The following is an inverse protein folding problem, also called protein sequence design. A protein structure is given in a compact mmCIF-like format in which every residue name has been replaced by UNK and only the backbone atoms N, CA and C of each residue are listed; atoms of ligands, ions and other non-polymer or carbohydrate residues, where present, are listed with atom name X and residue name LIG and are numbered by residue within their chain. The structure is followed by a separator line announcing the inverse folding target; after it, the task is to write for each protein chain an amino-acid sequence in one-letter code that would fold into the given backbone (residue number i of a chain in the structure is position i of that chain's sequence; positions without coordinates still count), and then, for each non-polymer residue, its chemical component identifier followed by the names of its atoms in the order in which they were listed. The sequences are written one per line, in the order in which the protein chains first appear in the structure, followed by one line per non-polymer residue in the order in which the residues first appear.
data_IF_899336899302
#
_entry.id   IF_899336899302
#
_cell.length_a   1.000
_cell.length_b   1.000
_cell.length_c   1.000
_cell.angle_alpha   90.00
_cell.angle_beta   90.00
_cell.angle_gamma   90.00
#
_symmetry.space_group_name_H-M   'P 1'
#
loop_
_entity.id
_entity.type
_entity.pdbx_description
1 polymer ?
#
# COMPACT_ATOMS: atom_id res chain seq x y z
N UNK A 1 15.50 5.78 -14.09
CA UNK A 1 14.39 5.72 -12.96
C UNK A 1 12.91 5.37 -12.68
N UNK A 2 12.74 4.08 -11.49
CA UNK A 2 11.75 3.41 -11.31
C UNK A 2 10.92 4.39 -11.06
N UNK A 3 9.21 3.70 -10.97
CA UNK A 3 8.34 4.62 -10.50
C UNK A 3 7.93 5.23 -9.57
N UNK A 4 8.09 5.41 -8.13
CA UNK A 4 7.99 5.75 -6.85
C UNK A 4 9.39 6.66 -7.18
N UNK A 5 10.58 6.06 -7.10
CA UNK A 5 11.61 7.28 -7.26
C UNK A 5 11.45 8.29 -8.22
N UNK A 6 10.51 8.37 -9.28
CA UNK A 6 10.12 9.58 -9.85
C UNK A 6 9.28 10.60 -9.88
N UNK A 7 8.28 10.47 -8.86
CA UNK A 7 7.38 10.94 -7.91
C UNK A 7 7.61 11.25 -6.84
N UNK A 8 9.12 10.90 -6.05
CA UNK A 8 9.71 11.60 -4.74
C UNK A 8 10.08 12.90 -5.19
N UNK A 9 10.27 13.68 -4.25
CA UNK A 9 11.00 15.11 -4.40
C UNK A 9 12.50 14.65 -4.50
N UNK A 10 13.54 14.70 -5.13
CA UNK A 10 14.78 14.94 -5.32
C UNK A 10 15.45 15.01 -3.41
N UNK A 11 14.47 16.10 -2.81
CA UNK A 11 15.25 15.94 -1.41
C UNK A 11 14.60 15.65 -0.70
N UNK A 12 13.71 14.60 -0.73
CA UNK A 12 12.70 13.74 -0.10
C UNK A 12 13.72 12.62 0.29
N UNK A 13 13.76 12.77 2.25
CA UNK A 13 14.39 11.32 2.68
C UNK A 13 13.81 10.06 2.37
N UNK A 14 12.64 9.82 1.62
CA UNK A 14 12.34 8.41 1.38
C UNK A 14 13.08 8.11 -0.08
N UNK A 15 13.25 9.39 -0.78
CA UNK A 15 14.61 8.66 -1.66
C UNK A 15 15.43 7.48 -1.53
N UNK A 16 16.13 7.70 -0.98
CA UNK A 16 17.08 6.49 -0.16
C UNK A 16 16.65 5.36 0.34
N UNK A 17 15.39 4.86 0.56
CA UNK A 17 14.35 3.90 1.47
C UNK A 17 13.56 3.49 0.13
N UNK A 18 13.40 3.79 -1.19
CA UNK A 18 13.11 2.90 -2.28
C UNK A 18 14.21 1.63 -2.71
N UNK A 19 13.42 0.69 -2.66
CA UNK A 19 14.22 -0.95 -2.89
C UNK A 19 13.74 -1.04 -4.37
N UNK A 20 14.44 -1.69 -5.19
CA UNK A 20 14.35 -2.05 -6.44
C UNK A 20 13.21 -2.97 -6.52
N UNK A 21 12.16 -3.91 -7.42
CA UNK A 21 11.06 -4.91 -7.18
C UNK A 21 10.45 -4.65 -6.48
N UNK A 22 10.13 -5.88 -5.50
CA UNK A 22 9.76 -6.05 -4.04
C UNK A 22 10.60 -6.02 -2.62
N UNK A 23 11.88 -5.60 -3.08
CA UNK A 23 13.33 -5.44 -1.96
C UNK A 23 12.66 -4.62 -0.42
N UNK A 24 11.48 -4.04 -0.80
CA UNK A 24 11.58 -3.28 0.46
C UNK A 24 10.41 -4.19 1.86
N UNK A 25 9.65 -5.23 0.80
CA UNK A 25 9.02 -5.91 1.69
C UNK A 25 9.03 -6.91 2.25
N UNK A 26 8.78 -7.08 4.10
CA UNK A 26 9.17 -8.31 4.85
C UNK A 26 8.84 -9.34 3.83
N UNK A 27 9.89 -10.53 4.21
CA UNK A 27 9.91 -11.79 3.74
C UNK A 27 8.41 -12.25 3.92
N UNK A 28 8.03 -12.06 5.43
CA UNK A 28 6.55 -12.61 5.36
C UNK A 28 5.43 -12.29 5.01
N UNK A 29 5.31 -10.89 3.99
CA UNK A 29 4.36 -10.06 3.62
C UNK A 29 4.50 -10.57 1.74
N UNK A 30 5.57 -11.09 1.80
CA UNK A 30 6.20 -11.37 -0.36
C UNK A 30 5.49 -12.73 -0.33
N UNK A 31 4.48 -13.79 -0.03
CA UNK A 31 3.45 -14.50 -0.19
C UNK A 31 2.02 -13.88 -0.49
N UNK A 32 1.71 -12.75 -0.08
CA UNK A 32 0.33 -11.84 -0.02
C UNK A 32 0.31 -11.27 -1.37
N UNK A 33 1.67 -11.37 -2.20
CA UNK A 33 1.52 -11.47 -3.98
C UNK A 33 1.50 -12.25 -4.51
N UNK A 34 0.83 -12.18 -5.38
CA UNK A 34 0.65 -13.54 -6.35
C UNK A 34 1.92 -13.76 -7.37
N UNK A 35 2.22 -14.88 -7.21
CA UNK A 35 4.11 -14.97 -7.94
C UNK A 35 3.85 -14.32 -9.49
N UNK A 36 2.45 -14.50 -10.45
CA UNK A 36 2.60 -14.07 -11.68
C UNK A 36 2.56 -12.55 -11.92
N UNK A 37 2.49 -11.89 -10.46
CA UNK A 37 2.79 -10.55 -10.62
C UNK A 37 3.61 -9.44 -9.81
N UNK A 38 4.49 -10.72 -9.26
CA UNK A 38 5.67 -9.82 -8.35
C UNK A 38 6.41 -9.37 -9.20
N UNK A 39 6.82 -9.15 -10.71
CA UNK A 39 8.18 -8.70 -11.92
C UNK A 39 7.19 -7.59 -12.17
N UNK A 40 5.97 -7.66 -11.84
CA UNK A 40 5.38 -6.25 -12.36
C UNK A 40 5.48 -4.86 -11.69
N UNK A 41 6.30 -4.70 -10.18
CA UNK A 41 6.59 -3.62 -9.60
C UNK A 41 7.96 -3.07 -9.95
N UNK A 42 8.61 -1.95 -10.49
CA UNK A 42 9.59 -1.84 -10.79
C UNK A 42 10.49 -1.37 -9.18
N UNK A 43 9.46 -1.08 -8.55
CA UNK A 43 10.10 -0.38 -6.85
C UNK A 43 9.05 -0.80 -5.66
N UNK A 44 9.59 -0.76 -4.55
CA UNK A 44 9.08 -0.91 -3.32
C UNK A 44 9.45 0.37 -2.28
N UNK A 45 8.64 0.57 -1.28
CA UNK A 45 9.20 1.15 0.00
C UNK A 45 7.88 0.81 0.98
N UNK A 46 9.22 0.48 2.19
CA UNK A 46 8.13 0.55 3.51
C UNK A 46 8.01 1.70 4.20
N UNK A 47 6.80 2.03 4.19
CA UNK A 47 6.43 3.47 4.90
C UNK A 47 6.43 3.26 6.52
N UNK A 48 6.01 2.08 6.72
CA UNK A 48 5.36 1.73 8.03
C UNK A 48 7.22 2.28 8.81
N UNK A 49 7.87 1.50 8.30
CA UNK A 49 9.55 1.31 9.04
C UNK A 49 9.98 2.79 8.27
N UNK A 50 9.83 3.26 7.44
CA UNK A 50 10.05 4.93 7.07
C UNK A 50 10.03 6.17 7.73
N UNK A 51 8.20 5.70 8.63
CA UNK A 51 8.04 6.76 9.75
C UNK A 51 7.68 6.07 10.93
N UNK A 52 8.57 5.31 10.88
CA UNK A 52 8.33 4.15 12.40
C UNK A 52 9.12 5.45 13.89
N UNK A 53 10.40 5.64 13.33
CA UNK A 53 11.33 6.66 14.24
C UNK A 53 10.31 8.44 14.58
N UNK A 54 9.81 8.63 13.16
CA UNK A 54 9.30 9.98 13.57
C UNK A 54 8.09 10.22 14.28
N UNK A 55 7.09 9.37 13.82
CA UNK A 55 5.82 8.89 14.38
C UNK A 55 5.50 7.70 15.13
N UNK A 56 6.20 7.29 15.85
CA UNK A 56 6.25 5.45 16.33
C UNK A 56 4.70 5.68 17.13
N UNK A 57 3.52 6.63 17.25
CA UNK A 57 2.15 6.08 17.99
C UNK A 57 1.27 6.55 16.84
N UNK A 58 2.05 6.75 15.73
CA UNK A 58 0.72 7.15 14.27
C UNK A 58 0.61 6.06 13.58
N UNK A 59 -0.59 5.85 13.03
CA UNK A 59 -0.86 4.92 12.31
C UNK A 59 -0.40 5.16 10.97
N UNK A 60 0.46 4.34 10.62
CA UNK A 60 1.38 4.14 9.42
C UNK A 60 0.33 3.22 8.29
N UNK A 61 0.96 3.51 6.93
CA UNK A 61 0.17 2.21 5.86
C UNK A 61 1.93 1.09 5.88
N UNK A 62 2.02 0.44 5.63
CA UNK A 62 2.99 -0.39 5.25
C UNK A 62 3.76 -0.31 4.09
N UNK A 63 3.22 -0.68 2.89
CA UNK A 63 4.41 -0.32 1.98
C UNK A 63 3.61 0.50 0.61
N UNK A 64 4.42 1.24 -0.48
CA UNK A 64 3.86 1.58 -1.40
C UNK A 64 4.63 0.74 -2.31
N UNK A 65 3.99 0.38 -3.80
CA UNK A 65 4.58 -0.13 -4.75
C UNK A 65 4.52 0.42 -6.38
N UNK A 66 5.81 0.68 -6.96
CA UNK A 66 5.77 1.01 -8.26
C UNK A 66 5.28 0.10 -9.25
N UNK A 67 3.76 0.66 -9.88
CA UNK A 67 3.51 -0.42 -10.72
C UNK A 67 4.50 -0.09 -12.23
N UNK A 68 5.06 -1.00 -13.05
CA UNK A 68 5.91 -0.95 -14.54
C UNK A 68 4.90 -0.76 -15.34
N UNK A 69 3.62 -1.33 -14.92
CA UNK A 69 2.53 -1.37 -16.30
C UNK A 69 2.16 -0.66 -16.51
N UNK A 70 1.16 0.03 -15.35
CA UNK A 70 0.29 1.58 -15.25
C UNK A 70 1.06 2.42 -15.16
N UNK A 71 2.90 2.31 -14.82
CA UNK A 71 3.03 3.61 -14.00
C UNK A 71 3.12 4.25 -12.97
N UNK A 72 1.84 3.72 -12.34
CA UNK A 72 1.24 4.20 -10.96
C UNK A 72 1.81 3.98 -9.93
N UNK A 73 1.83 4.57 -8.70
CA UNK A 73 2.10 3.93 -7.59
C UNK A 73 0.94 3.30 -6.95
N UNK A 74 1.18 2.32 -6.22
CA UNK A 74 0.24 1.58 -5.50
C UNK A 74 0.75 1.64 -3.71
N UNK A 75 -0.85 1.82 -2.98
CA UNK A 75 -0.74 1.16 -1.50
C UNK A 75 -0.87 -0.36 -1.21
N UNK A 76 0.16 -1.03 -0.35
CA UNK A 76 -0.29 -2.15 0.00
C UNK A 76 -0.35 -2.14 1.37
N UNK A 77 -1.56 -2.94 1.90
CA UNK A 77 -1.68 -2.91 3.61
C UNK A 77 -1.91 -4.93 4.05
N UNK A 78 -0.92 -5.68 4.67
CA UNK A 78 -1.21 -6.83 4.98
C UNK A 78 -1.44 -6.53 6.75
N UNK A 79 -2.61 -6.65 6.74
CA UNK A 79 -3.45 -6.49 8.07
C UNK A 79 -4.46 -7.53 8.52
N UNK A 80 -4.30 -7.90 9.35
CA UNK A 80 -6.12 -8.92 9.94
C UNK A 80 -7.11 -8.44 9.25
N UNK A 81 -8.15 -9.33 8.74
CA UNK A 81 -9.02 -9.08 8.13
C UNK A 81 -10.62 -9.15 9.06
N UNK A 82 -10.39 -8.15 10.11
CA UNK A 82 -11.97 -8.56 11.17
C UNK A 82 -12.80 -7.36 11.18
N UNK A 83 -13.95 -7.40 11.38
CA UNK A 83 -14.87 -6.41 11.35
C UNK A 83 -14.14 -4.97 11.64
N UNK A 84 -13.64 -4.71 12.96
CA UNK A 84 -13.46 -3.90 14.02
C UNK A 84 -12.17 -3.26 13.20
N UNK A 85 -11.48 -3.49 12.38
CA UNK A 85 -9.59 -3.57 11.69
C UNK A 85 -10.39 -2.55 10.34
N UNK A 86 -11.70 -2.37 9.90
CA UNK A 86 -12.43 -1.84 8.68
C UNK A 86 -12.03 -0.18 8.67
N UNK A 87 -12.25 0.41 9.90
CA UNK A 87 -11.79 1.68 10.78
C UNK A 87 -10.35 1.93 11.06
N UNK A 88 -10.00 0.55 11.37
CA UNK A 88 -8.38 1.29 11.41
C UNK A 88 -7.60 1.17 9.94
N UNK A 89 -7.77 0.42 8.99
CA UNK A 89 -7.12 0.39 7.58
C UNK A 89 -7.52 1.81 7.20
N UNK A 90 -8.85 2.41 7.12
CA UNK A 90 -9.13 3.64 6.93
C UNK A 90 -8.46 4.61 7.36
N UNK A 91 -7.78 4.97 8.87
CA UNK A 91 -7.43 5.82 9.08
C UNK A 91 -5.78 5.36 9.03
N UNK A 92 -5.22 4.22 8.76
CA UNK A 92 -3.96 4.22 8.36
C UNK A 92 -3.95 4.72 7.50
N UNK A 93 -4.58 4.59 6.06
CA UNK A 93 -4.34 5.45 4.72
C UNK A 93 -4.77 7.04 4.87
N UNK A 94 -5.61 7.79 5.33
CA UNK A 94 -5.62 8.55 5.82
C UNK A 94 -4.47 9.44 6.38
N UNK A 95 -3.86 8.83 7.78
CA UNK A 95 -2.19 9.10 8.05
C UNK A 95 -1.31 9.30 6.89
N UNK A 96 -0.88 8.35 5.93
CA UNK A 96 -0.39 7.66 5.14
C UNK A 96 -0.47 9.18 3.94
N UNK A 97 -2.03 10.02 3.55
CA UNK A 97 -1.72 10.86 2.83
C UNK A 97 -1.22 11.62 3.52
N UNK A 98 -1.37 12.18 4.64
CA UNK A 98 -1.38 13.41 5.58
C UNK A 98 0.83 12.77 5.13
N UNK A 99 1.17 12.11 5.72
CA UNK A 99 2.77 11.64 5.86
C UNK A 99 3.60 12.08 4.74
N UNK A 100 2.98 11.41 3.43
CA UNK A 100 3.43 11.54 2.79
C UNK A 100 3.63 12.68 1.50
N UNK A 101 2.54 13.48 1.57
CA UNK A 101 2.39 14.98 1.22
C UNK A 101 3.21 16.16 0.66
N UNK A 102 4.43 16.15 1.86
CA UNK A 102 5.42 16.58 1.67
C UNK A 102 6.60 16.07 0.90
N UNK A 103 6.76 14.37 0.95
CA UNK A 103 7.71 13.85 -0.25
C UNK A 103 7.32 14.08 -1.55
N UNK A 104 5.94 14.07 -2.01
CA UNK A 104 5.39 14.02 -3.47
C UNK A 104 6.04 14.92 -4.29
N UNK A 105 6.31 15.22 -5.44
CA UNK A 105 6.47 16.33 -6.42
C UNK A 105 5.36 17.37 -6.55
N UNK A 106 4.20 16.32 -7.14
CA UNK A 106 2.70 17.03 -7.32
C UNK A 106 2.21 16.13 -6.71
N UNK A 107 0.61 16.72 -6.09
CA UNK A 107 -0.44 15.91 -5.66
C UNK A 107 -0.17 14.86 -5.01
N UNK A 108 -1.34 13.66 -5.13
CA UNK A 108 -0.88 12.12 -4.36
C UNK A 108 -0.64 11.45 -5.82
N UNK A 109 0.19 10.48 -5.94
CA UNK A 109 0.59 9.92 -7.09
C UNK A 109 -0.03 8.21 -6.51
N UNK A 110 -0.67 8.14 -5.52
CA UNK A 110 -1.17 6.39 -5.04
C UNK A 110 -2.18 6.50 -5.64
N UNK A 111 -2.50 5.42 -6.86
CA UNK A 111 -3.58 5.61 -7.51
C UNK A 111 -4.68 4.40 -7.20
N UNK A 112 -4.35 3.20 -6.12
CA UNK A 112 -5.19 2.24 -5.50
C UNK A 112 -4.26 1.86 -4.23
N UNK A 113 -5.20 1.97 -3.33
CA UNK A 113 -4.66 1.02 -1.62
C UNK A 113 -5.75 -0.23 -1.81
N UNK A 114 -4.61 -1.63 -1.38
CA UNK A 114 -5.30 -2.20 -1.17
C UNK A 114 -4.50 -2.95 0.17
N UNK A 115 -5.84 -3.47 0.84
CA UNK A 115 -5.48 -4.29 2.03
C UNK A 115 -5.48 -5.69 1.63
N UNK A 116 -4.50 -6.67 2.47
CA UNK A 116 -4.61 -7.90 1.98
C UNK A 116 -4.71 -8.55 3.46
N UNK A 117 -5.21 -9.71 3.40
CA UNK A 117 -5.45 -10.07 5.14
C UNK A 117 -4.02 -10.95 5.52
N UNK A 118 -3.79 -10.73 6.79
CA UNK A 118 -2.40 -10.97 6.73
C UNK A 118 -2.62 -12.71 8.29
N UNK A 119 -3.81 -12.78 7.97
CA UNK A 119 -4.41 -14.40 8.91
C UNK A 119 -5.93 -14.38 8.59
N UNK A 120 -6.18 -15.18 9.22
CA UNK A 120 -7.79 -15.97 8.88
C UNK A 120 -9.06 -14.19 8.48
N UNK A 121 -9.50 -14.96 7.72
CA UNK A 121 -10.47 -13.70 6.84
C UNK A 121 -11.31 -14.15 8.04
N UNK A 122 -12.11 -13.00 8.95
CA UNK A 122 -13.59 -13.39 9.40
C UNK A 122 -13.84 -12.20 9.28
N UNK A 123 -14.00 -11.67 7.95
CA UNK A 123 -14.90 -10.79 7.57
C UNK A 123 -16.04 -11.40 6.99
N UNK A 124 -17.25 -10.86 7.49
CA UNK A 124 -18.40 -10.82 7.17
C UNK A 124 -19.05 -10.34 6.34
N UNK A 125 -19.50 -10.77 4.59
CA UNK A 125 -19.70 -10.71 3.36
C UNK A 125 -20.83 -9.50 4.02
N UNK A 126 -20.61 -8.25 4.16
CA UNK A 126 -21.68 -7.46 4.58
C UNK A 126 -21.30 -6.43 3.53
N UNK A 127 -22.42 -5.49 2.94
CA UNK A 127 -22.27 -4.98 1.71
C UNK A 127 -21.86 -3.28 2.42
N UNK A 128 -22.11 -3.16 3.29
CA UNK A 128 -21.98 -2.04 4.65
C UNK A 128 -19.77 -2.22 4.76
N UNK A 129 -19.33 -3.14 4.77
CA UNK A 129 -18.27 -2.64 5.19
C UNK A 129 -17.02 -2.54 3.60
N UNK A 130 -17.44 -3.51 2.53
CA UNK A 130 -17.35 -3.26 1.47
C UNK A 130 -17.50 -2.20 0.57
N UNK A 131 -18.40 -1.29 1.29
CA UNK A 131 -18.89 -0.13 0.48
C UNK A 131 -18.12 0.66 1.29
N UNK A 132 -17.80 1.10 2.38
CA UNK A 132 -17.41 1.57 3.67
C UNK A 132 -15.96 2.21 2.98
N UNK A 133 -15.38 0.75 2.49
CA UNK A 133 -13.56 0.79 2.00
C UNK A 133 -13.70 1.12 0.68
N UNK A 134 -14.85 1.08 -0.50
CA UNK A 134 -14.74 1.55 -1.49
C UNK A 134 -15.05 3.05 -1.38
N UNK A 135 -15.98 3.67 -0.73
CA UNK A 135 -16.11 5.15 -0.25
C UNK A 135 -14.58 5.58 -0.27
N UNK A 136 -13.76 5.23 0.61
CA UNK A 136 -12.14 5.70 1.29
C UNK A 136 -11.61 4.99 -0.07
N UNK A 137 -12.10 4.61 -0.96
CA UNK A 137 -10.89 3.98 -2.20
C UNK A 137 -9.91 3.48 -2.04
N UNK A 138 -10.08 2.17 -0.94
CA UNK A 138 -9.69 0.86 -0.42
C UNK A 138 -10.38 -0.55 -0.92
N UNK A 139 -9.01 -1.04 -1.40
CA UNK A 139 -9.53 -2.63 -2.29
C UNK A 139 -9.22 -3.72 -0.81
N UNK A 140 -10.46 -4.35 -0.32
CA UNK A 140 -10.22 -5.65 -0.15
C UNK A 140 -9.90 -6.80 -1.25
N UNK A 141 -8.69 -7.62 -0.96
CA UNK A 141 -8.28 -8.56 -2.04
C UNK A 141 -8.29 -9.86 -1.62
N UNK A 142 -8.66 -10.10 -0.04
CA UNK A 142 -8.67 -11.54 0.20
C UNK A 142 -7.23 -11.57 0.77
N UNK A 143 -6.71 -13.12 0.70
CA UNK A 143 -5.32 -13.18 1.26
C UNK A 143 -4.11 -12.78 0.37
N UNK A 144 -4.14 -12.38 -1.48
CA UNK A 144 -3.71 -12.33 -2.29
C UNK A 144 -3.64 -11.57 -2.89
N UNK A 145 -2.66 -10.47 -3.46
CA UNK A 145 -2.90 -9.49 -4.57
C UNK A 145 -2.47 -9.99 -5.79
N UNK A 146 -3.78 -9.88 -6.84
CA UNK A 146 -3.82 -10.78 -8.03
C UNK A 146 -3.95 -10.30 -8.79
N UNK A 147 -3.45 -10.15 -10.21
CA UNK A 147 -3.70 -9.80 -11.56
C UNK A 147 -4.97 -8.75 -12.22
N UNK A 148 -6.01 -9.56 -11.27
CA UNK A 148 -7.43 -9.03 -11.46
C UNK A 148 -7.16 -7.50 -11.18
N UNK A 149 -6.59 -7.31 -9.60
CA UNK A 149 -6.99 -6.18 -9.01
C UNK A 149 -6.55 -5.04 -9.55
N UNK A 150 -5.35 -5.29 -10.64
CA UNK A 150 -5.15 -3.68 -11.29
C UNK A 150 -6.10 -4.09 -12.64
N UNK A 151 -7.13 -4.36 -13.20
CA UNK A 151 -7.64 -4.35 -14.22
C UNK A 151 -8.33 -3.33 -14.42
N UNK A 152 -8.55 -2.36 -13.12
CA UNK A 152 -9.26 -0.56 -13.34
C UNK A 152 -8.13 0.52 -13.04
N UNK A 153 -6.73 -0.20 -13.18
CA UNK A 153 -5.76 0.97 -12.67
C UNK A 153 -4.64 1.02 -14.20
#
# INVERSE_FOLDING_TARGET
MTTIRKQLRPTSRLVAKVSDGLGALNPVDKPRIDVAIKTRFDDSIDVDAAFLEELPNENRWDYLLGDSVSKKVVGLEPHSARQDEVSRVIAKKTKALEQLRAHWKAGSPVAAWFWVASGDVHFPDTDRNAKRLAEHNITFVGRQLKAKHFKKL
#
